data_IF_293676548943
#
_entry.id   IF_293676548943
#
_cell.length_a   1.000
_cell.length_b   1.000
_cell.length_c   1.000
_cell.angle_alpha   90.00
_cell.angle_beta   90.00
_cell.angle_gamma   90.00
#
_symmetry.space_group_name_H-M   'P 1'
#
loop_
_entity.id
_entity.type
_entity.pdbx_description
1 polymer ?
#
# COMPACT_ATOMS: atom_id res chain seq x y z
N UNK A 1 -5.10 -3.54 -13.85
CA UNK A 1 -3.49 -2.95 -13.63
C UNK A 1 -3.24 -1.57 -14.16
N UNK A 2 -3.13 -1.46 -15.02
CA UNK A 2 -2.40 -0.55 -16.05
C UNK A 2 -2.93 1.16 -15.06
N UNK A 3 -4.11 1.06 -15.22
CA UNK A 3 -5.23 1.92 -14.90
C UNK A 3 -4.44 2.98 -13.48
N UNK A 4 -3.91 1.81 -12.46
CA UNK A 4 -3.63 2.12 -11.09
C UNK A 4 -2.14 2.70 -11.18
N UNK A 5 -0.87 2.04 -12.10
CA UNK A 5 0.54 2.44 -12.61
C UNK A 5 0.62 4.25 -12.51
N UNK A 6 -0.12 4.69 -13.99
CA UNK A 6 0.16 5.53 -14.54
C UNK A 6 -0.20 6.85 -13.35
N UNK A 7 -1.21 7.00 -12.72
CA UNK A 7 -1.23 7.63 -11.42
C UNK A 7 -0.58 7.54 -10.12
N UNK A 8 -0.34 6.52 -10.11
CA UNK A 8 1.06 6.26 -9.14
C UNK A 8 1.82 6.92 -9.18
N UNK A 9 2.80 6.25 -10.53
CA UNK A 9 3.92 7.06 -11.07
C UNK A 9 3.89 8.54 -11.19
N UNK A 10 2.69 9.05 -11.92
CA UNK A 10 2.80 10.40 -11.83
C UNK A 10 2.84 11.17 -10.13
N UNK A 11 2.17 10.45 -9.16
CA UNK A 11 2.56 10.85 -7.94
C UNK A 11 3.62 10.42 -7.49
N UNK A 12 4.49 9.33 -7.60
CA UNK A 12 5.89 9.84 -7.26
C UNK A 12 6.43 10.47 -7.68
N UNK A 13 6.76 10.51 -9.32
CA UNK A 13 7.44 11.46 -9.91
C UNK A 13 7.03 13.41 -9.19
N UNK A 14 5.51 13.24 -9.33
CA UNK A 14 5.47 14.80 -8.25
C UNK A 14 5.84 15.14 -6.82
N UNK A 15 5.46 13.98 -6.04
CA UNK A 15 5.97 14.17 -4.56
C UNK A 15 7.14 13.67 -3.82
N UNK A 16 7.82 12.71 -4.70
CA UNK A 16 9.25 11.84 -4.30
C UNK A 16 9.90 13.01 -4.06
N UNK A 17 10.57 13.85 -4.63
CA UNK A 17 11.24 14.74 -4.56
C UNK A 17 11.04 16.05 -3.71
N UNK A 18 9.54 16.16 -3.30
CA UNK A 18 9.11 17.26 -2.33
C UNK A 18 9.64 16.68 -0.79
N UNK A 19 9.22 15.11 -0.86
CA UNK A 19 9.15 14.26 0.44
C UNK A 19 10.50 13.98 0.68
N UNK A 20 11.38 13.91 -0.57
CA UNK A 20 12.54 13.52 0.19
C UNK A 20 13.38 14.92 0.45
N UNK A 21 13.10 16.55 0.09
CA UNK A 21 13.46 17.96 0.53
C UNK A 21 12.96 17.53 1.71
N UNK A 22 11.53 17.41 1.86
CA UNK A 22 11.77 17.43 3.68
C UNK A 22 11.88 16.92 4.93
N UNK A 23 12.52 15.61 4.42
CA UNK A 23 12.98 14.76 5.34
C UNK A 23 14.52 14.57 4.89
N UNK A 24 15.17 15.65 3.82
CA UNK A 24 16.61 15.14 4.79
C UNK A 24 17.33 15.10 5.92
N UNK A 25 17.82 13.93 5.83
CA UNK A 25 19.28 13.31 6.73
C UNK A 25 20.16 13.82 6.15
N UNK A 26 20.87 14.52 7.34
CA UNK A 26 22.17 14.92 7.19
C UNK A 26 23.38 13.82 7.68
N UNK A 27 24.65 13.46 7.21
CA UNK A 27 25.15 12.20 6.77
C UNK A 27 25.84 12.24 8.82
N UNK A 28 25.46 13.11 9.65
CA UNK A 28 25.92 12.85 10.64
C UNK A 28 25.23 12.54 11.81
N UNK A 29 23.73 11.82 11.45
CA UNK A 29 22.81 11.50 12.15
C UNK A 29 23.10 10.09 12.96
N UNK A 30 22.50 9.44 14.10
CA UNK A 30 22.43 8.65 14.55
C UNK A 30 21.47 7.32 13.63
N UNK A 31 22.12 6.48 13.74
CA UNK A 31 21.40 5.51 12.45
C UNK A 31 19.49 5.29 13.07
N UNK A 32 19.42 5.49 14.37
CA UNK A 32 17.79 5.28 14.42
C UNK A 32 17.23 6.84 13.85
N UNK A 33 17.95 7.63 14.03
CA UNK A 33 17.49 8.93 13.21
C UNK A 33 16.55 8.69 11.96
N UNK A 34 18.09 8.30 11.11
CA UNK A 34 18.16 7.94 9.88
C UNK A 34 16.94 7.36 9.79
N UNK A 35 16.70 5.69 10.27
CA UNK A 35 15.79 4.72 9.97
C UNK A 35 14.84 5.96 10.56
N UNK A 36 13.91 6.40 11.38
CA UNK A 36 12.78 6.83 11.45
C UNK A 36 12.62 8.19 10.32
N UNK A 37 13.25 9.08 10.04
CA UNK A 37 13.46 9.79 8.97
C UNK A 37 12.98 9.07 7.68
N UNK A 38 13.72 8.06 7.57
CA UNK A 38 13.26 6.97 6.31
C UNK A 38 11.58 6.24 5.87
N UNK A 39 11.46 5.74 7.33
CA UNK A 39 10.08 5.63 7.53
C UNK A 39 8.90 6.33 7.65
N UNK A 40 9.01 7.44 8.12
CA UNK A 40 8.66 8.58 8.06
C UNK A 40 8.07 9.07 7.02
N UNK A 41 9.18 9.56 5.91
CA UNK A 41 8.91 9.89 4.47
C UNK A 41 8.19 8.95 3.78
N UNK A 42 9.01 8.19 3.80
CA UNK A 42 8.06 6.59 3.44
C UNK A 42 6.54 6.93 3.58
N UNK A 43 6.18 7.17 5.21
CA UNK A 43 4.51 6.88 5.34
C UNK A 43 3.92 8.42 4.91
N UNK A 44 4.43 9.38 4.79
CA UNK A 44 4.22 10.49 3.90
C UNK A 44 3.77 10.46 2.80
N UNK A 45 4.66 10.18 1.90
CA UNK A 45 4.60 9.37 0.77
C UNK A 45 3.89 8.64 0.57
N UNK A 46 3.53 7.74 0.94
CA UNK A 46 2.48 7.22 0.65
C UNK A 46 1.50 7.30 0.80
N UNK A 47 0.77 7.91 2.44
CA UNK A 47 -0.37 8.74 2.32
C UNK A 47 -0.69 9.43 1.36
N UNK A 48 0.06 10.54 0.71
CA UNK A 48 -0.37 11.05 -0.27
C UNK A 48 -0.43 10.49 -1.65
N UNK A 49 0.25 9.41 -2.06
CA UNK A 49 -0.56 8.94 -3.05
C UNK A 49 -1.60 7.92 -3.04
N UNK A 50 -1.72 7.38 -1.80
CA UNK A 50 -3.12 6.93 -1.16
C UNK A 50 -4.12 7.99 -1.17
N UNK A 51 -4.06 9.15 -0.97
CA UNK A 51 -5.16 10.41 -1.20
C UNK A 51 -5.74 10.22 -2.45
N UNK A 52 -5.00 9.61 -3.19
CA UNK A 52 -5.49 10.04 -4.77
C UNK A 52 -5.89 8.52 -5.35
N UNK A 53 -5.19 7.40 -5.40
CA UNK A 53 -5.16 6.42 -5.69
C UNK A 53 -6.12 5.16 -5.06
N UNK A 54 -6.26 5.60 -3.51
CA UNK A 54 -7.38 4.66 -2.61
C UNK A 54 -8.72 4.53 -3.36
N UNK A 55 -9.38 5.62 -3.50
CA UNK A 55 -10.38 5.39 -4.17
C UNK A 55 -10.70 4.66 -5.68
N UNK A 56 -9.36 4.44 -6.06
CA UNK A 56 -9.36 3.76 -7.29
C UNK A 56 -9.09 2.44 -6.90
N UNK A 57 -8.20 1.98 -5.56
CA UNK A 57 -8.39 0.54 -5.20
C UNK A 57 -9.80 0.14 -4.35
N UNK A 58 -10.77 1.01 -3.82
CA UNK A 58 -11.46 0.61 -3.35
C UNK A 58 -12.84 0.70 -4.41
N UNK A 59 -12.70 1.35 -5.19
CA UNK A 59 -13.64 0.86 -6.77
C UNK A 59 -13.39 -0.51 -6.97
N UNK A 60 -12.09 -0.76 -7.61
CA UNK A 60 -11.54 -2.06 -8.14
C UNK A 60 -11.83 -3.32 -6.92
N UNK A 61 -11.83 -2.86 -5.73
CA UNK A 61 -11.72 -4.27 -4.96
C UNK A 61 -13.38 -4.71 -4.85
N UNK A 62 -14.39 -3.85 -4.81
CA UNK A 62 -15.78 -4.00 -4.57
C UNK A 62 -16.24 -4.92 -5.87
N UNK A 63 -15.34 -3.89 -7.56
CA UNK A 63 -15.95 -4.81 -8.52
C UNK A 63 -15.46 -6.14 -8.29
N UNK A 64 -14.20 -6.76 -8.43
CA UNK A 64 -13.73 -7.81 -8.32
C UNK A 64 -14.31 -8.32 -7.08
N UNK A 65 -15.33 -8.52 -5.96
CA UNK A 65 -15.67 -9.12 -5.16
C UNK A 65 -17.50 -9.66 -5.48
N UNK A 66 -17.56 -7.92 -6.49
CA UNK A 66 -18.62 -8.64 -7.19
C UNK A 66 -19.01 -9.54 -8.58
N UNK A 67 -17.61 -9.22 -8.98
CA UNK A 67 -17.69 -10.57 -9.86
C UNK A 67 -17.15 -11.50 -9.57
N UNK A 68 -16.61 -12.21 -8.28
CA UNK A 68 -16.54 -13.40 -7.57
C UNK A 68 -17.91 -13.43 -7.42
N UNK A 69 -18.91 -12.82 -6.73
CA UNK A 69 -20.09 -13.01 -6.03
C UNK A 69 -20.69 -13.69 -7.45
N UNK A 70 -20.64 -12.99 -8.85
CA UNK A 70 -21.29 -13.45 -9.80
C UNK A 70 -20.81 -15.09 -10.45
N UNK A 71 -19.43 -15.04 -10.48
CA UNK A 71 -18.85 -16.33 -10.59
C UNK A 71 -19.19 -17.54 -9.56
N UNK A 72 -19.93 -17.05 -8.57
CA UNK A 72 -20.06 -18.55 -7.79
C UNK A 72 -21.09 -18.93 -7.36
N UNK A 73 -22.27 -18.49 -8.47
CA UNK A 73 -23.25 -19.47 -9.15
C UNK A 73 -24.51 -20.13 -8.19
N UNK A 74 -24.61 -19.79 -6.86
CA UNK A 74 -25.28 -20.41 -5.95
C UNK A 74 -26.11 -19.54 -5.07
N UNK A 75 -27.89 -19.42 -5.13
CA UNK A 75 -28.98 -19.16 -4.44
C UNK A 75 -29.22 -17.78 -4.21
N UNK A 76 -27.80 -16.77 -4.10
CA UNK A 76 -27.55 -15.59 -3.66
C UNK A 76 -26.61 -14.73 -5.07
N UNK A 77 -26.84 -15.70 -6.01
CA UNK A 77 -26.74 -14.93 -7.20
C UNK A 77 -27.56 -13.93 -7.72
N UNK A 78 -27.80 -12.60 -7.26
CA UNK A 78 -28.72 -11.12 -7.30
C UNK A 78 -27.90 -10.72 -8.25
N UNK A 79 -28.12 -9.68 -9.40
CA UNK A 79 -28.40 -8.82 -9.99
C UNK A 79 -26.85 -7.99 -10.07
N UNK A 80 -25.89 -7.63 -11.00
CA UNK A 80 -24.23 -7.22 -10.27
C UNK A 80 -24.93 -5.97 -9.44
N UNK A 81 -24.19 -5.58 -8.41
CA UNK A 81 -24.35 -4.92 -7.24
C UNK A 81 -23.42 -3.90 -8.22
N UNK A 82 -22.73 -3.74 -9.01
CA UNK A 82 -22.49 -2.65 -10.14
C UNK A 82 -22.33 -3.08 -11.68
N UNK A 83 -22.48 -1.51 -11.84
CA UNK A 83 -21.86 -1.92 -13.58
C UNK A 83 -21.18 -1.52 -13.89
N UNK A 84 -20.00 -0.73 -13.58
CA UNK A 84 -18.47 -0.33 -13.50
C UNK A 84 -18.33 0.97 -12.46
N UNK A 85 -16.90 1.35 -12.93
CA UNK A 85 -16.28 1.60 -11.61
C UNK A 85 -17.16 3.30 -11.34
N UNK A 86 -17.96 3.87 -12.05
CA UNK A 86 -19.04 4.63 -11.97
C UNK A 86 -19.95 4.52 -11.24
N UNK A 87 -20.25 3.95 -11.59
CA UNK A 87 -21.85 3.18 -10.56
C UNK A 87 -21.40 2.91 -9.08
N UNK A 88 -20.09 2.32 -8.87
CA UNK A 88 -19.43 2.21 -7.41
C UNK A 88 -18.93 3.40 -6.50
N UNK A 89 -18.70 4.28 -7.59
CA UNK A 89 -18.71 5.67 -6.74
C UNK A 89 -19.99 6.50 -6.68
N UNK A 90 -20.78 6.37 -7.56
CA UNK A 90 -22.48 6.81 -7.29
C UNK A 90 -22.88 6.51 -6.50
N UNK A 91 -22.80 5.27 -6.08
CA UNK A 91 -23.44 4.33 -5.29
C UNK A 91 -23.00 4.22 -3.72
N UNK A 92 -21.87 4.71 -3.60
CA UNK A 92 -20.89 4.47 -2.91
C UNK A 92 -21.12 6.22 -1.95
N UNK A 93 -21.27 6.97 -2.88
CA UNK A 93 -21.18 8.21 -2.31
C UNK A 93 -22.55 8.50 -1.82
N UNK A 94 -23.48 8.21 -2.53
CA UNK A 94 -24.67 8.45 -1.69
C UNK A 94 -25.13 7.66 -0.86
N UNK A 95 -24.43 6.82 -0.69
CA UNK A 95 -25.10 5.89 0.64
C UNK A 95 -23.82 5.89 2.20
N UNK A 96 -22.63 6.61 2.04
CA UNK A 96 -21.81 6.36 3.13
C UNK A 96 -20.86 7.91 2.53
N UNK A 97 -20.87 8.73 1.68
CA UNK A 97 -20.59 9.80 1.46
C UNK A 97 -18.93 9.48 1.05
N UNK A 98 -17.84 10.46 0.96
CA UNK A 98 -16.88 10.96 0.63
C UNK A 98 -15.67 9.63 2.05
N UNK A 99 -16.76 9.95 3.00
CA UNK A 99 -16.16 8.68 4.15
C UNK A 99 -15.84 7.43 3.99
N UNK A 100 -16.91 6.99 3.23
CA UNK A 100 -16.82 5.56 2.76
C UNK A 100 -16.45 5.22 1.49
N UNK A 101 -15.90 5.96 0.82
CA UNK A 101 -14.83 5.71 -0.20
C UNK A 101 -13.04 6.00 0.41
N UNK A 102 -13.61 6.30 1.38
CA UNK A 102 -11.67 6.26 2.59
C UNK A 102 -11.92 5.62 3.87
N UNK A 103 -12.76 4.48 3.63
CA UNK A 103 -12.85 3.59 4.97
C UNK A 103 -11.96 2.88 4.95
N UNK A 104 -10.67 2.75 6.01
CA UNK A 104 -9.75 2.01 6.04
C UNK A 104 -8.35 2.69 5.85
N UNK A 105 -8.55 3.99 5.26
CA UNK A 105 -7.05 4.96 4.75
C UNK A 105 -5.99 4.94 5.87
N UNK A 106 -6.30 5.06 7.34
CA UNK A 106 -5.80 4.90 8.87
C UNK A 106 -4.58 3.63 8.54
N UNK A 107 -5.80 2.66 8.57
CA UNK A 107 -4.95 1.27 8.98
C UNK A 107 -4.33 1.34 7.96
N UNK A 108 -4.10 1.48 6.31
CA UNK A 108 -3.84 1.51 5.02
C UNK A 108 -1.97 2.32 5.36
N UNK A 109 -2.40 3.67 6.06
CA UNK A 109 -1.07 4.45 5.95
C UNK A 109 0.25 3.35 7.32
N UNK A 110 -0.94 3.27 8.26
CA UNK A 110 -0.30 2.36 9.49
C UNK A 110 0.72 0.75 8.26
N UNK A 111 0.03 0.63 7.63
CA UNK A 111 0.39 -0.80 7.13
C UNK A 111 1.69 -0.42 6.01
N UNK A 112 1.84 0.91 5.58
CA UNK A 112 2.85 1.32 4.96
C UNK A 112 3.88 1.57 5.58
N UNK A 113 3.91 1.87 6.85
CA UNK A 113 4.90 2.79 7.83
C UNK A 113 5.39 1.20 8.66
N UNK A 114 4.09 -0.11 9.13
CA UNK A 114 4.67 -1.41 9.48
C UNK A 114 5.52 -2.47 8.28
N UNK A 115 5.30 -1.98 7.20
CA UNK A 115 5.72 -2.73 5.93
C UNK A 115 7.10 -1.88 5.59
N UNK A 116 7.47 -0.48 5.84
CA UNK A 116 8.85 -0.21 5.37
C UNK A 116 9.60 -0.87 6.46
N UNK A 117 9.04 -0.16 7.58
CA UNK A 117 9.93 -0.43 9.22
C UNK A 117 10.72 -1.95 9.14
N UNK A 118 9.96 -3.28 8.96
CA UNK A 118 10.11 -4.18 8.63
C UNK A 118 11.19 -4.59 7.60
N UNK A 119 10.97 -3.59 6.45
CA UNK A 119 11.77 -4.01 5.39
C UNK A 119 12.98 -3.49 5.59
N UNK A 120 13.21 -1.91 5.73
CA UNK A 120 14.63 -1.48 6.15
C UNK A 120 15.12 -1.96 7.37
N UNK A 121 14.49 -2.67 8.34
CA UNK A 121 15.15 -3.33 9.65
C UNK A 121 15.61 -4.18 9.17
N UNK A 122 14.82 -5.51 8.18
CA UNK A 122 15.27 -6.52 8.29
C UNK A 122 16.38 -7.05 7.24
N UNK A 123 16.40 -5.92 5.99
CA UNK A 123 17.18 -5.64 5.07
C UNK A 123 18.93 -5.03 5.83
N UNK A 124 18.96 -4.11 6.39
CA UNK A 124 19.91 -3.72 7.31
C UNK A 124 20.50 -4.34 8.59
N UNK A 125 20.08 -5.46 9.12
CA UNK A 125 20.33 -6.33 9.68
C UNK A 125 20.85 -7.40 9.03
N UNK A 126 19.97 -8.06 7.74
CA UNK A 126 20.75 -9.71 6.77
C UNK A 126 21.80 -9.05 5.91
N UNK A 127 21.34 -8.26 5.74
CA UNK A 127 22.74 -7.52 4.13
C UNK A 127 24.09 -7.33 5.43
N UNK A 128 24.25 -7.21 6.20
CA UNK A 128 26.00 -7.15 6.39
C UNK A 128 25.85 -9.02 7.20
N UNK A 129 25.37 -9.77 7.68
CA UNK A 129 25.25 -10.88 7.84
C UNK A 129 25.11 -12.08 7.14
N UNK A 130 24.68 -11.76 5.99
CA UNK A 130 24.86 -12.77 4.94
C UNK A 130 25.28 -12.07 3.31
N UNK A 131 25.63 -11.31 3.40
CA UNK A 131 26.47 -10.76 2.03
C UNK A 131 27.92 -9.78 2.18
N UNK A 132 27.61 -9.00 3.45
CA UNK A 132 29.32 -8.24 3.63
C UNK A 132 29.19 -7.09 2.69
N UNK A 133 30.35 -6.14 2.34
CA UNK A 133 30.33 -4.94 1.35
C UNK A 133 30.34 -5.33 0.12
N UNK A 134 30.53 -6.76 -0.29
CA UNK A 134 31.03 -6.91 -1.75
C UNK A 134 30.27 -8.07 -2.51
N UNK A 135 29.10 -8.05 -1.96
CA UNK A 135 27.64 -8.80 -2.41
C UNK A 135 27.66 -8.58 -4.16
N UNK A 136 27.67 -10.35 -4.48
CA UNK A 136 27.19 -10.51 -5.92
C UNK A 136 25.91 -9.90 -6.03
N UNK A 137 25.83 -9.30 -7.18
CA UNK A 137 24.25 -9.10 -7.22
C UNK A 137 22.93 -10.04 -6.87
N UNK A 138 23.15 -11.32 -7.42
CA UNK A 138 22.26 -11.85 -7.28
C UNK A 138 21.84 -12.90 -5.85
N UNK A 139 23.34 -12.57 -4.77
CA UNK A 139 22.48 -12.51 -3.42
C UNK A 139 22.06 -11.38 -3.05
N UNK A 140 22.44 -9.97 -3.62
CA UNK A 140 21.52 -8.71 -3.11
C UNK A 140 20.04 -9.18 -3.31
N UNK A 141 19.79 -9.52 -4.71
CA UNK A 141 18.75 -9.96 -5.26
C UNK A 141 18.38 -10.51 -4.38
N UNK A 142 18.21 -11.82 -3.96
CA UNK A 142 17.79 -12.80 -3.00
C UNK A 142 17.54 -12.72 -1.64
N UNK A 143 18.27 -11.49 -0.92
CA UNK A 143 17.94 -10.95 0.23
C UNK A 143 16.91 -10.04 -0.31
N UNK A 144 16.90 -9.22 -1.10
CA UNK A 144 15.71 -8.29 -1.41
C UNK A 144 14.27 -9.45 -1.71
N UNK A 145 14.77 -10.46 -1.95
CA UNK A 145 13.04 -11.46 -2.25
C UNK A 145 12.44 -11.55 -0.95
N UNK A 146 13.79 -12.27 0.02
CA UNK A 146 13.65 -12.80 1.45
C UNK A 146 12.78 -11.67 2.23
N UNK A 147 13.48 -10.58 2.30
CA UNK A 147 13.05 -9.17 2.76
C UNK A 147 11.44 -9.48 2.45
N UNK A 148 11.55 -8.92 1.35
CA UNK A 148 10.16 -8.68 0.94
C UNK A 148 8.62 -9.38 0.77
N UNK A 149 9.37 -10.33 1.05
CA UNK A 149 8.25 -12.12 1.54
C UNK A 149 8.32 -11.90 3.33
N UNK A 150 8.93 -12.15 4.03
CA UNK A 150 9.28 -11.40 5.46
C UNK A 150 8.31 -10.23 5.61
N UNK A 151 8.83 -8.77 5.48
CA UNK A 151 7.87 -7.97 5.66
C UNK A 151 6.19 -7.94 4.88
N UNK A 152 6.20 -8.77 4.08
CA UNK A 152 5.03 -8.94 3.62
C UNK A 152 3.90 -9.87 4.62
N UNK A 153 5.13 -10.52 4.72
CA UNK A 153 3.63 -11.76 6.11
C UNK A 153 3.76 -10.70 7.27
N UNK A 154 4.55 -10.22 7.95
CA UNK A 154 4.17 -9.40 9.38
C UNK A 154 2.82 -8.45 8.41
N UNK A 155 3.60 -7.88 7.22
CA UNK A 155 2.29 -6.60 6.90
C UNK A 155 0.74 -7.39 7.17
N UNK A 156 0.73 -8.44 6.67
CA UNK A 156 -0.26 -9.47 6.17
C UNK A 156 -1.71 -8.94 6.88
N UNK A 157 -1.47 -9.00 8.16
CA UNK A 157 -2.77 -8.89 9.09
C UNK A 157 -3.49 -7.18 8.94
N UNK A 158 -2.50 -6.52 8.48
CA UNK A 158 -2.74 -4.88 8.55
C UNK A 158 -3.53 -4.89 7.14
N UNK A 159 -3.18 -5.57 6.16
CA UNK A 159 -3.95 -5.49 5.20
C UNK A 159 -5.35 -6.50 5.05
N UNK A 160 -5.10 -7.61 5.58
CA UNK A 160 -6.74 -8.29 6.10
C UNK A 160 -7.67 -7.00 6.43
N UNK A 161 -7.36 -6.63 7.17
CA UNK A 161 -8.03 -5.66 8.07
C UNK A 161 -8.61 -4.04 7.44
N UNK A 162 -7.56 -3.71 6.43
CA UNK A 162 -7.68 -2.75 5.53
C UNK A 162 -8.87 -3.29 4.61
N UNK A 163 -9.32 -4.62 4.11
CA UNK A 163 -9.66 -5.25 2.95
C UNK A 163 -11.28 -5.06 3.74
N UNK A 164 -11.59 -6.05 4.99
CA UNK A 164 -12.39 -5.98 6.00
C UNK A 164 -13.30 -4.61 5.80
N UNK A 165 -12.61 -3.82 6.59
CA UNK A 165 -12.60 -2.72 6.31
C UNK A 165 -13.64 -1.54 5.11
N UNK A 166 -12.71 -2.47 3.94
CA UNK A 166 -13.23 -1.56 2.72
C UNK A 166 -14.56 -2.36 2.27
N UNK A 167 -14.65 -3.57 2.63
CA UNK A 167 -16.21 -4.12 2.48
C UNK A 167 -17.37 -3.73 3.63
N UNK A 168 -16.76 -3.01 4.08
CA UNK A 168 -17.91 -2.62 5.35
C UNK A 168 -18.77 -1.08 4.40
N UNK A 169 -17.81 -0.38 3.92
CA UNK A 169 -18.67 0.56 3.13
C UNK A 169 -19.37 0.16 1.86
N UNK A 170 -20.61 0.50 1.56
CA UNK A 170 -21.67 0.72 0.30
C UNK A 170 -22.56 0.40 0.85
#
# INVERSE_FOLDING_TARGET
NVIRYFPTQALNFAFKDQVKAMFKSSKNEGYAVKFSKNVASGGVAGAMSLCFVYSLDYCRTRLANDAKAQKKGGAAGGERQFTGMVDVYKKTIQSDGIQGLYRGFVISCVGIVVYRGCYFGFYDTLKPMLIGEGGSFMASFALGYIVTISSGLVSYPIDTIRRRMMMTSG
#
